data_IF_816261321423
#
_entry.id   IF_816261321423
#
_cell.length_a   1.000
_cell.length_b   1.000
_cell.length_c   1.000
_cell.angle_alpha   90.00
_cell.angle_beta   90.00
_cell.angle_gamma   90.00
#
_symmetry.space_group_name_H-M   'P 1'
#
loop_
_entity.id
_entity.type
_entity.pdbx_description
1 polymer ?
#
# COMPACT_ATOMS: atom_id res chain seq x y z
N UNK A 1 15.74 11.24 -23.04
CA UNK A 1 14.66 11.13 -22.44
C UNK A 1 14.16 11.89 -21.38
N UNK A 2 14.76 11.35 -20.35
CA UNK A 2 14.59 12.09 -18.93
C UNK A 2 15.08 13.05 -18.55
N UNK A 3 16.19 13.17 -19.30
CA UNK A 3 17.10 14.80 -18.56
C UNK A 3 16.60 15.55 -20.12
N UNK A 4 16.27 15.27 -21.08
CA UNK A 4 15.39 16.24 -21.59
C UNK A 4 13.92 16.59 -21.78
N UNK A 5 13.25 16.10 -20.92
CA UNK A 5 11.99 16.26 -20.18
C UNK A 5 12.32 17.15 -19.09
N UNK A 6 13.30 17.25 -18.18
CA UNK A 6 13.36 17.81 -16.81
C UNK A 6 14.01 18.95 -17.78
N UNK A 7 14.82 19.55 -18.84
CA UNK A 7 15.34 20.70 -18.94
C UNK A 7 14.31 21.60 -19.69
N UNK A 8 13.45 20.58 -20.88
CA UNK A 8 12.02 21.32 -21.59
C UNK A 8 11.29 22.48 -20.51
N UNK A 9 10.99 21.03 -19.37
CA UNK A 9 10.10 21.99 -18.24
C UNK A 9 10.63 22.78 -17.21
N UNK A 10 12.15 22.91 -17.16
CA UNK A 10 12.60 23.94 -17.05
C UNK A 10 12.78 25.69 -17.47
N UNK A 11 12.93 24.95 -19.23
CA UNK A 11 13.27 26.22 -20.03
C UNK A 11 11.59 26.81 -19.99
N UNK A 12 10.60 26.13 -19.46
CA UNK A 12 8.97 26.36 -19.67
C UNK A 12 9.31 27.48 -18.73
N UNK A 13 9.82 27.04 -17.58
CA UNK A 13 9.54 28.09 -16.20
C UNK A 13 8.77 27.66 -15.78
N UNK A 14 8.28 26.62 -15.57
CA UNK A 14 7.56 25.28 -14.29
C UNK A 14 8.24 24.99 -13.32
N UNK A 15 7.13 25.63 -12.39
CA UNK A 15 7.33 25.29 -10.60
C UNK A 15 8.06 24.16 -10.59
N UNK A 16 9.18 23.79 -9.56
CA UNK A 16 9.84 22.39 -9.25
C UNK A 16 8.97 21.35 -8.89
N UNK A 17 7.73 21.75 -8.36
CA UNK A 17 7.05 20.98 -7.71
C UNK A 17 6.01 20.37 -9.17
N UNK A 18 5.65 20.92 -9.81
CA UNK A 18 4.93 20.43 -10.87
C UNK A 18 5.63 19.72 -12.16
N UNK A 19 7.08 20.03 -11.97
CA UNK A 19 8.33 19.13 -12.48
C UNK A 19 7.90 18.01 -12.14
N UNK A 20 8.25 17.79 -10.49
CA UNK A 20 8.29 16.84 -9.84
C UNK A 20 6.98 15.96 -10.36
N UNK A 21 5.92 16.41 -10.62
CA UNK A 21 4.65 15.64 -10.48
C UNK A 21 4.91 15.37 -12.12
N UNK A 22 4.97 15.99 -12.82
CA UNK A 22 5.22 15.14 -14.64
C UNK A 22 5.86 14.18 -14.23
N UNK A 23 7.38 14.57 -13.56
CA UNK A 23 8.25 13.29 -14.16
C UNK A 23 7.43 12.06 -13.35
N UNK A 24 6.93 12.01 -12.43
CA UNK A 24 5.89 10.79 -11.68
C UNK A 24 5.61 10.17 -12.59
N UNK A 25 4.74 11.06 -12.93
CA UNK A 25 3.56 10.63 -14.35
C UNK A 25 4.43 10.14 -15.18
N UNK A 26 5.47 10.63 -15.43
CA UNK A 26 6.41 9.79 -16.95
C UNK A 26 6.77 8.85 -16.39
N UNK A 27 7.25 8.72 -15.41
CA UNK A 27 8.00 7.18 -14.82
C UNK A 27 6.91 6.08 -15.01
N UNK A 28 5.63 6.55 -14.42
CA UNK A 28 4.30 5.32 -14.19
C UNK A 28 4.35 5.09 -15.97
N UNK A 29 4.23 5.93 -16.92
CA UNK A 29 3.61 5.76 -18.57
C UNK A 29 4.99 4.79 -18.61
N UNK A 30 5.98 5.02 -18.57
CA UNK A 30 7.26 4.10 -18.85
C UNK A 30 6.87 2.49 -18.27
N UNK A 31 6.53 2.94 -16.61
CA UNK A 31 6.15 1.38 -16.18
C UNK A 31 5.22 0.79 -16.96
N UNK A 32 4.37 1.20 -17.51
CA UNK A 32 2.90 0.34 -17.98
C UNK A 32 3.08 0.07 -18.90
N UNK A 33 4.11 0.63 -19.90
CA UNK A 33 4.79 0.40 -21.36
C UNK A 33 4.85 -0.63 -21.56
N UNK A 34 5.88 -0.84 -20.84
CA UNK A 34 6.55 -2.15 -20.20
C UNK A 34 5.22 -3.27 -19.81
N UNK A 35 4.46 -3.29 -19.60
CA UNK A 35 3.55 -4.03 -19.07
C UNK A 35 3.57 -3.79 -17.31
N UNK A 36 4.13 -3.21 -16.64
CA UNK A 36 4.47 -3.15 -14.75
C UNK A 36 3.57 -1.73 -14.39
N UNK A 37 2.53 -2.26 -14.02
CA UNK A 37 1.79 -1.33 -13.21
C UNK A 37 2.26 0.08 -12.57
N UNK A 38 3.32 0.08 -12.06
CA UNK A 38 4.33 1.39 -11.32
C UNK A 38 5.68 1.08 -11.21
N UNK A 39 6.30 2.02 -11.19
CA UNK A 39 7.69 2.08 -11.58
C UNK A 39 8.56 1.22 -10.26
N UNK A 40 8.08 1.35 -9.28
CA UNK A 40 8.67 0.57 -8.37
C UNK A 40 8.72 -1.73 -8.63
N UNK A 41 7.60 -1.66 -8.66
CA UNK A 41 7.57 -2.93 -9.63
C UNK A 41 8.84 -3.28 -10.91
N UNK A 42 8.62 -2.25 -11.98
CA UNK A 42 9.06 -2.12 -12.85
C UNK A 42 10.87 -2.43 -12.61
N UNK A 43 11.27 -1.13 -11.66
CA UNK A 43 12.47 -1.25 -11.47
C UNK A 43 13.08 -2.56 -10.72
N UNK A 44 12.10 -3.29 -9.72
CA UNK A 44 12.94 -4.46 -9.40
C UNK A 44 12.54 -5.54 -10.45
N UNK A 45 12.04 -5.89 -11.37
CA UNK A 45 11.81 -6.48 -12.28
C UNK A 45 13.11 -6.27 -13.42
N UNK A 46 13.67 -5.03 -13.90
CA UNK A 46 15.16 -4.90 -14.13
C UNK A 46 16.32 -4.80 -13.43
N UNK A 47 15.99 -5.00 -12.18
CA UNK A 47 17.15 -5.46 -11.40
C UNK A 47 17.14 -7.08 -11.58
N UNK A 48 16.34 -7.93 -11.36
CA UNK A 48 16.47 -8.86 -11.07
C UNK A 48 17.06 -9.47 -12.54
N UNK A 49 16.47 -9.07 -13.88
CA UNK A 49 17.00 -8.96 -15.48
C UNK A 49 18.51 -8.88 -15.69
N UNK A 50 18.87 -7.36 -14.85
CA UNK A 50 20.10 -7.38 -14.56
C UNK A 50 20.97 -7.65 -14.01
N UNK A 51 20.70 -8.68 -13.12
CA UNK A 51 21.51 -9.58 -12.18
C UNK A 51 21.51 -10.91 -12.87
N UNK A 52 20.26 -11.65 -13.56
CA UNK A 52 20.51 -12.68 -14.26
C UNK A 52 21.67 -12.83 -15.63
N UNK A 53 21.19 -11.02 -15.83
CA UNK A 53 22.80 -11.28 -17.32
C UNK A 53 24.03 -10.64 -16.74
N UNK A 54 24.27 -10.55 -15.58
CA UNK A 54 25.55 -10.58 -14.84
C UNK A 54 26.16 -11.55 -13.74
N UNK A 55 25.34 -12.50 -13.78
CA UNK A 55 25.67 -13.75 -12.43
C UNK A 55 26.92 -14.27 -13.25
N UNK A 56 27.01 -14.66 -14.23
CA UNK A 56 28.32 -15.61 -15.41
C UNK A 56 27.90 -17.03 -14.61
N UNK A 57 29.15 -17.60 -13.65
CA UNK A 57 29.07 -18.38 -13.34
C UNK A 57 28.66 -18.26 -11.80
N UNK A 58 28.52 -17.42 -11.00
CA UNK A 58 27.66 -17.47 -9.62
C UNK A 58 26.50 -17.80 -9.20
N UNK A 59 26.45 -18.71 -8.23
CA UNK A 59 24.90 -19.40 -8.02
C UNK A 59 24.16 -17.96 -7.63
N UNK A 60 23.33 -17.68 -7.94
CA UNK A 60 22.25 -17.37 -7.56
C UNK A 60 20.68 -17.35 -7.25
N UNK A 61 20.38 -16.85 -5.96
CA UNK A 61 18.52 -17.42 -5.65
C UNK A 61 17.81 -15.88 -5.84
N UNK A 62 17.01 -16.15 -6.18
CA UNK A 62 15.86 -14.41 -6.36
C UNK A 62 14.91 -15.39 -5.33
N UNK A 63 14.27 -14.33 -4.29
CA UNK A 63 13.97 -14.32 -3.21
C UNK A 63 12.09 -13.33 -3.60
N UNK A 64 11.54 -13.36 -3.37
CA UNK A 64 10.11 -12.81 -3.95
C UNK A 64 9.17 -12.48 -3.01
N UNK A 65 9.33 -11.71 -1.70
CA UNK A 65 8.15 -12.42 -0.20
C UNK A 65 7.18 -11.35 -1.19
N UNK A 66 5.88 -11.66 -0.40
CA UNK A 66 5.04 -10.66 -0.02
C UNK A 66 4.85 -9.64 0.51
N UNK A 67 3.69 -8.78 0.57
CA UNK A 67 4.23 -7.13 1.22
C UNK A 67 4.46 -7.95 2.87
N UNK A 68 5.11 -7.39 3.61
CA UNK A 68 5.09 -7.34 5.09
C UNK A 68 4.73 -6.59 5.92
N UNK A 69 3.53 -7.14 6.91
CA UNK A 69 2.68 -6.09 7.35
C UNK A 69 3.89 -6.16 9.34
N UNK A 70 2.82 -6.19 10.02
CA UNK A 70 3.57 -6.01 11.19
C UNK A 70 3.67 -7.77 11.88
N UNK A 71 5.01 -8.01 12.34
CA UNK A 71 5.18 -9.05 12.88
C UNK A 71 4.21 -9.93 13.60
N UNK A 72 4.06 -11.09 13.30
CA UNK A 72 3.09 -12.08 14.25
C UNK A 72 3.94 -12.68 15.39
N UNK A 73 5.27 -12.93 15.20
CA UNK A 73 6.04 -13.31 16.78
C UNK A 73 6.79 -13.04 17.41
N UNK A 74 8.07 -13.00 16.33
CA UNK A 74 9.18 -12.01 16.54
C UNK A 74 9.79 -10.54 15.77
N UNK A 75 10.49 -9.86 16.63
CA UNK A 75 10.72 -10.20 18.39
C UNK A 75 9.65 -9.66 19.02
N UNK A 76 8.74 -9.35 19.27
CA UNK A 76 7.59 -9.50 19.67
C UNK A 76 6.31 -9.17 18.56
N UNK A 77 4.97 -9.54 19.16
CA UNK A 77 3.77 -9.48 18.26
C UNK A 77 3.32 -7.93 18.14
N UNK A 78 3.46 -7.58 16.97
CA UNK A 78 2.78 -6.56 16.72
C UNK A 78 3.93 -5.13 16.40
N UNK A 79 4.96 -5.84 16.21
CA UNK A 79 5.99 -4.47 15.70
C UNK A 79 6.03 -4.41 14.46
N UNK A 80 6.18 -2.91 14.22
CA UNK A 80 5.74 -2.27 13.07
C UNK A 80 6.97 -0.99 13.55
N UNK A 81 7.72 -0.97 12.47
CA UNK A 81 8.87 0.13 12.33
C UNK A 81 8.46 0.98 11.12
N UNK A 82 7.89 2.20 11.72
CA UNK A 82 7.16 3.65 11.26
C UNK A 82 6.05 3.35 10.47
N UNK A 83 5.54 4.32 9.91
CA UNK A 83 4.45 4.14 8.94
C UNK A 83 4.74 3.42 8.02
N UNK A 84 4.25 2.25 7.31
CA UNK A 84 4.49 1.35 6.01
C UNK A 84 3.45 1.96 5.60
N UNK A 85 3.17 1.56 4.38
CA UNK A 85 2.57 1.78 3.00
C UNK A 85 0.92 1.85 3.59
N UNK A 86 0.97 0.24 3.70
CA UNK A 86 -0.54 -0.03 4.14
C UNK A 86 -0.91 0.21 5.55
N UNK A 87 -0.12 0.62 6.45
CA UNK A 87 0.05 0.52 7.47
C UNK A 87 -0.81 2.38 7.62
N UNK A 88 -0.71 2.70 6.78
CA UNK A 88 -1.71 4.69 6.78
C UNK A 88 -3.15 3.98 5.90
N UNK A 89 -3.19 2.60 5.39
CA UNK A 89 -4.33 2.63 4.80
C UNK A 89 -5.76 1.63 6.11
N UNK A 90 -4.64 1.24 7.05
CA UNK A 90 -5.33 0.23 7.94
C UNK A 90 -5.86 1.31 9.08
N UNK A 91 -5.23 2.08 9.00
CA UNK A 91 -4.92 3.00 10.53
C UNK A 91 -6.11 4.27 10.04
N UNK A 92 -6.33 4.36 8.55
CA UNK A 92 -7.38 5.47 7.80
C UNK A 92 -8.63 4.73 7.77
N UNK A 93 -8.90 3.11 7.74
CA UNK A 93 -10.25 2.72 7.66
C UNK A 93 -10.16 2.51 9.16
N UNK A 94 -9.22 1.85 10.08
CA UNK A 94 -9.50 1.89 11.94
C UNK A 94 -10.14 2.71 12.05
N UNK A 95 -9.56 4.11 12.02
CA UNK A 95 -9.88 5.44 12.28
C UNK A 95 -11.71 5.96 11.71
N UNK A 96 -12.03 5.86 10.56
CA UNK A 96 -13.25 6.15 9.97
C UNK A 96 -13.98 5.14 10.29
N UNK A 97 -13.86 4.17 10.58
CA UNK A 97 -14.61 3.14 11.67
C UNK A 97 -15.31 3.47 12.79
N UNK A 98 -14.27 3.83 13.92
CA UNK A 98 -14.45 4.05 14.92
C UNK A 98 -14.11 2.94 15.61
N UNK A 99 -13.16 1.98 15.14
CA UNK A 99 -13.01 0.57 15.56
C UNK A 99 -11.86 0.74 16.63
N UNK A 100 -11.58 2.13 16.71
CA UNK A 100 -10.20 2.48 18.55
C UNK A 100 -11.46 3.54 19.07
N UNK A 101 -11.68 3.00 20.20
CA UNK A 101 -12.49 4.25 21.64
C UNK A 101 -11.47 4.35 22.17
N UNK A 102 -10.42 5.71 22.45
CA UNK A 102 -9.84 5.65 23.78
C UNK A 102 -10.01 5.25 25.02
N UNK A 103 -9.68 4.66 25.09
CA UNK A 103 -9.70 3.87 27.08
C UNK A 103 -10.59 2.75 27.28
N UNK A 104 -11.13 2.38 26.44
CA UNK A 104 -12.14 0.93 26.66
C UNK A 104 -11.83 0.08 25.83
N UNK A 105 -11.56 -1.28 26.16
CA UNK A 105 -11.64 -3.24 25.49
C UNK A 105 -12.40 -2.76 24.43
N UNK A 106 -12.13 -2.55 23.04
CA UNK A 106 -12.92 -2.28 21.99
C UNK A 106 -13.27 -3.12 21.27
N UNK A 107 -15.12 -3.14 21.39
CA UNK A 107 -15.61 -3.75 20.38
C UNK A 107 -15.46 -3.58 19.12
N UNK A 108 -14.66 -4.04 17.75
CA UNK A 108 -14.55 -4.04 17.17
C UNK A 108 -15.46 -4.00 16.33
N UNK A 109 -16.33 -2.81 15.89
CA UNK A 109 -17.71 -2.67 15.29
C UNK A 109 -17.34 -3.16 13.82
N UNK A 110 -18.59 -3.67 12.98
CA UNK A 110 -18.42 -4.34 11.84
C UNK A 110 -17.57 -3.13 10.47
N UNK A 111 -16.46 -3.19 10.20
CA UNK A 111 -16.35 -2.59 9.25
C UNK A 111 -16.90 -2.83 8.23
N UNK A 112 -17.13 -1.74 7.14
CA UNK A 112 -17.55 -1.60 5.73
C UNK A 112 -16.38 -2.14 4.73
N UNK A 113 -16.43 -3.40 4.51
CA UNK A 113 -15.74 -4.00 3.82
C UNK A 113 -15.81 -4.04 2.33
N UNK A 114 -15.00 -2.89 1.69
CA UNK A 114 -15.58 -2.32 0.10
C UNK A 114 -15.33 -3.79 -0.64
N UNK A 115 -16.20 -4.41 -1.01
CA UNK A 115 -15.80 -5.77 -2.21
C UNK A 115 -15.68 -5.17 -3.22
N UNK A 116 -15.58 -4.22 -4.09
CA UNK A 116 -15.21 -4.04 -5.15
C UNK A 116 -14.47 -2.22 -5.31
N UNK A 117 -13.47 -2.29 -6.48
CA UNK A 117 -13.38 -0.53 -6.59
C UNK A 117 -14.38 0.29 -7.08
N UNK A 118 -15.23 -0.81 -7.82
CA UNK A 118 -16.77 0.54 -8.17
C UNK A 118 -17.34 0.63 -6.83
N UNK A 119 -17.69 -0.14 -5.52
CA UNK A 119 -18.81 0.18 -4.89
C UNK A 119 -17.51 1.35 -4.22
N UNK A 120 -16.07 0.79 -3.94
CA UNK A 120 -15.17 2.23 -3.44
C UNK A 120 -15.51 3.09 -3.94
N UNK A 121 -15.30 3.08 -5.21
CA UNK A 121 -15.59 4.97 -5.67
C UNK A 121 -17.07 5.61 -5.72
N UNK A 122 -17.63 4.88 -5.50
CA UNK A 122 -19.17 5.44 -5.37
C UNK A 122 -19.08 5.80 -3.55
N UNK A 123 -18.23 4.98 -3.15
CA UNK A 123 -18.27 5.78 -1.29
C UNK A 123 -17.50 6.47 -1.57
N UNK A 124 -16.16 6.95 -2.32
CA UNK A 124 -15.35 7.77 -2.41
C UNK A 124 -16.34 9.24 -2.82
N UNK A 125 -16.97 8.62 -3.78
CA UNK A 125 -18.35 9.98 -4.16
C UNK A 125 -19.02 10.54 -3.49
N UNK A 126 -19.64 9.84 -3.18
CA UNK A 126 -20.64 10.15 -2.01
C UNK A 126 -20.06 11.04 -0.95
N UNK A 127 -19.28 10.21 -0.25
CA UNK A 127 -18.97 10.78 1.39
C UNK A 127 -18.14 11.95 1.33
N UNK A 128 -17.23 12.20 -0.49
CA UNK A 128 -15.82 12.87 0.30
C UNK A 128 -15.66 13.63 -0.97
N UNK A 129 -15.89 13.51 -2.60
CA UNK A 129 -16.02 14.33 -3.49
C UNK A 129 -16.66 15.02 -4.13
N UNK A 130 -18.32 14.66 -3.66
CA UNK A 130 -19.56 15.01 -3.79
C UNK A 130 -19.30 16.70 -3.11
N UNK A 131 -19.46 16.25 -1.55
CA UNK A 131 -19.05 17.39 -0.17
C UNK A 131 -17.80 18.29 -0.75
N UNK A 132 -16.44 17.80 -1.28
CA UNK A 132 -15.69 18.39 -1.38
C UNK A 132 -15.76 19.60 -2.77
N UNK A 133 -16.78 19.56 -3.51
CA UNK A 133 -17.17 20.01 -5.04
C UNK A 133 -18.16 21.04 -4.21
N UNK A 134 -19.33 20.25 -3.30
CA UNK A 134 -20.11 21.76 -2.87
C UNK A 134 -19.77 22.44 -2.06
N UNK A 135 -17.51 22.56 -1.31
CA UNK A 135 -17.31 23.00 -0.80
C UNK A 135 -16.30 24.23 -1.69
N UNK A 136 -15.96 23.82 -2.82
CA UNK A 136 -15.68 24.43 -4.08
C UNK A 136 -16.98 25.50 -4.26
N UNK A 137 -17.76 25.22 -4.87
CA UNK A 137 -18.40 26.16 -5.28
C UNK A 137 -18.60 27.09 -4.04
N UNK A 138 -19.10 26.86 -2.81
CA UNK A 138 -19.21 27.63 -2.04
C UNK A 138 -17.73 28.73 -1.31
N UNK A 139 -16.69 27.91 -2.02
CA UNK A 139 -15.63 28.90 -1.37
C UNK A 139 -15.21 29.93 -2.49
N UNK A 140 -15.80 29.49 -3.91
CA UNK A 140 -15.86 30.68 -4.67
C UNK A 140 -16.97 31.40 -4.57
N UNK A 141 -18.70 31.34 -4.22
CA UNK A 141 -19.17 32.52 -3.96
C UNK A 141 -19.15 32.98 -2.40
N UNK A 142 -18.16 32.83 -1.83
CA UNK A 142 -17.77 33.41 -0.58
C UNK A 142 -16.39 34.16 -0.51
N UNK A 143 -15.83 34.39 -1.74
CA UNK A 143 -14.85 35.10 -2.07
C UNK A 143 -13.36 34.49 -1.03
N UNK A 144 -13.62 33.20 -1.55
CA UNK A 144 -12.30 32.36 -1.06
C UNK A 144 -12.17 31.92 0.63
N UNK A 145 -12.98 32.70 1.32
CA UNK A 145 -13.24 32.47 2.59
C UNK A 145 -12.48 31.20 3.42
N UNK A 146 -13.58 29.57 2.70
CA UNK A 146 -12.76 28.84 2.84
C UNK A 146 -11.37 27.83 2.12
N UNK A 147 -10.91 28.75 1.48
CA UNK A 147 -10.01 28.20 0.32
C UNK A 147 -9.04 27.26 0.82
N UNK A 148 -8.24 27.64 2.54
CA UNK A 148 -7.30 26.69 2.68
C UNK A 148 -8.06 25.50 3.00
N UNK A 149 -9.14 25.50 4.02
CA UNK A 149 -10.10 24.74 4.18
C UNK A 149 -10.32 22.79 2.80
N UNK A 150 -10.69 24.08 2.07
CA UNK A 150 -10.66 23.38 0.49
C UNK A 150 -9.01 22.38 0.04
N UNK A 151 -8.42 23.80 -0.23
CA UNK A 151 -7.09 23.31 -0.56
C UNK A 151 -6.30 21.71 0.31
N UNK A 152 -6.95 22.29 1.81
CA UNK A 152 -6.18 20.51 2.73
C UNK A 152 -6.56 19.93 2.29
N UNK A 153 -8.14 19.12 2.16
CA UNK A 153 -9.32 18.40 2.41
C UNK A 153 -8.59 17.83 0.57
N UNK A 154 -9.02 18.06 0.07
CA UNK A 154 -8.37 18.34 -1.84
C UNK A 154 -6.81 17.68 -1.61
N UNK A 155 -6.07 18.07 -0.92
CA UNK A 155 -4.65 17.62 -0.84
C UNK A 155 -4.68 16.09 -0.21
N UNK A 156 -5.56 15.94 0.25
CA UNK A 156 -5.69 14.75 1.51
C UNK A 156 -6.36 12.95 0.67
N UNK A 157 -7.76 14.11 -0.42
CA UNK A 157 -8.30 13.31 -1.11
C UNK A 157 -7.78 12.95 -2.25
N UNK A 158 -6.79 13.71 -2.39
CA UNK A 158 -5.88 13.03 -4.41
C UNK A 158 -4.92 12.19 -3.53
N UNK A 159 -4.62 12.40 -2.24
CA UNK A 159 -2.94 11.60 -1.65
C UNK A 159 -3.99 9.95 -1.65
N UNK A 160 -5.12 9.93 -1.23
CA UNK A 160 -5.45 8.53 -0.50
C UNK A 160 -6.10 8.07 -1.93
N UNK A 161 -7.09 8.65 -3.04
CA UNK A 161 -6.93 8.24 -4.57
C UNK A 161 -5.44 7.94 -5.33
N UNK A 162 -4.82 8.68 -5.10
CA UNK A 162 -3.15 8.06 -5.48
C UNK A 162 -2.43 6.60 -4.72
N UNK A 163 -3.02 6.41 -3.41
CA UNK A 163 -3.06 5.56 -2.93
C UNK A 163 -3.99 3.87 -3.57
N UNK A 164 -4.99 4.96 -3.51
CA UNK A 164 -5.84 3.25 -3.89
C UNK A 164 -5.38 3.10 -5.39
N UNK A 165 -5.27 4.19 -6.34
CA UNK A 165 -4.87 3.52 -7.73
C UNK A 165 -3.10 2.38 -7.77
N UNK A 166 -2.71 3.32 -6.67
CA UNK A 166 -1.33 2.36 -6.69
C UNK A 166 -1.79 0.62 -6.00
N UNK A 167 -2.21 0.71 -5.15
CA UNK A 167 -2.63 -0.38 -4.76
C UNK A 167 -3.90 -1.58 -4.84
N UNK A 168 -4.49 -0.68 -5.41
CA UNK A 168 -5.73 -1.53 -6.44
C UNK A 168 -5.09 -3.11 -7.60
N UNK A 169 -3.64 -2.98 -8.02
CA UNK A 169 -4.05 -3.99 -8.70
C UNK A 169 -2.95 -5.08 -7.36
N UNK A 170 -3.19 -4.70 -6.29
CA UNK A 170 -2.18 -5.78 -5.10
C UNK A 170 -3.95 -6.22 -4.41
N UNK A 171 -4.84 -5.01 -4.52
CA UNK A 171 -6.38 -5.71 -3.59
C UNK A 171 -6.86 -6.18 -4.30
N UNK A 172 -7.24 -5.99 -5.10
CA UNK A 172 -7.85 -6.57 -6.45
C UNK A 172 -7.56 -7.78 -7.78
N UNK A 173 -6.35 -8.03 -7.36
CA UNK A 173 -5.66 -8.94 -8.24
C UNK A 173 -6.46 -10.40 -8.00
N UNK A 174 -6.81 -10.51 -9.30
CA UNK A 174 -7.79 -11.91 -9.66
C UNK A 174 -6.91 -12.85 -10.14
N UNK A 175 -6.12 -12.99 -10.03
CA UNK A 175 -4.96 -14.28 -10.25
C UNK A 175 -4.74 -15.11 -8.94
N UNK A 176 -4.94 -16.64 -9.55
CA UNK A 176 -4.88 -17.28 -8.14
C UNK A 176 -3.32 -17.51 -8.15
N UNK A 177 -2.69 -17.40 -6.65
CA UNK A 177 -1.41 -17.90 -6.69
C UNK A 177 -1.18 -18.93 -6.46
N UNK A 178 -0.73 -19.95 -7.30
CA UNK A 178 0.03 -21.60 -6.75
C UNK A 178 0.86 -21.74 -5.71
N UNK A 179 1.19 -21.99 -4.90
CA UNK A 179 1.88 -22.71 -3.87
C UNK A 179 2.55 -23.87 -4.02
N UNK A 180 1.88 -24.75 -5.11
CA UNK A 180 2.52 -25.77 -4.99
C UNK A 180 3.99 -26.53 -4.75
N UNK A 181 4.91 -25.44 -5.07
CA UNK A 181 6.45 -25.76 -4.78
C UNK A 181 6.62 -25.63 -3.66
N UNK A 182 5.92 -24.14 -2.81
CA UNK A 182 6.36 -24.17 -1.05
C UNK A 182 5.89 -25.04 -0.39
N UNK A 183 4.82 -25.90 -1.41
CA UNK A 183 3.76 -26.95 -0.58
C UNK A 183 4.84 -27.97 -0.14
N UNK A 184 6.02 -28.62 -1.86
CA UNK A 184 6.42 -29.70 -1.81
C UNK A 184 7.49 -29.58 -0.95
N UNK A 185 8.24 -28.16 -0.71
CA UNK A 185 9.27 -27.44 0.18
C UNK A 185 9.39 -28.00 1.32
N UNK A 186 8.07 -27.62 2.09
CA UNK A 186 7.40 -27.49 3.02
C UNK A 186 7.33 -29.14 3.72
N UNK A 187 6.47 -29.60 3.09
CA UNK A 187 6.80 -31.55 2.99
C UNK A 187 8.12 -31.82 3.11
N UNK A 188 8.87 -31.81 2.19
CA UNK A 188 10.48 -32.33 2.49
C UNK A 188 11.06 -31.81 3.54
N UNK A 189 10.66 -30.45 3.98
CA UNK A 189 11.33 -30.09 5.37
C UNK A 189 10.86 -30.54 6.54
N UNK A 190 9.64 -31.04 6.68
CA UNK A 190 8.99 -31.64 7.64
C UNK A 190 9.07 -33.19 7.79
N UNK A 191 10.04 -33.76 6.78
CA UNK A 191 10.54 -35.07 6.68
C UNK A 191 11.89 -35.44 7.06
N UNK A 192 12.07 -34.11 6.76
CA UNK A 192 13.73 -34.50 6.85
C UNK A 192 14.50 -33.50 7.95
N UNK A 193 13.90 -32.67 8.52
CA UNK A 193 14.77 -32.02 9.92
C UNK A 193 13.61 -32.07 11.10
N UNK A 194 14.03 -32.71 12.40
CA UNK A 194 13.45 -33.29 13.50
C UNK A 194 13.11 -31.59 13.96
N UNK A 195 13.92 -30.71 13.56
CA UNK A 195 13.19 -29.20 14.51
C UNK A 195 12.27 -28.38 13.52
N UNK A 196 11.24 -29.35 13.30
CA UNK A 196 10.17 -28.37 12.35
C UNK A 196 9.36 -27.29 12.93
N UNK A 197 9.45 -27.59 14.25
CA UNK A 197 8.81 -26.09 14.98
C UNK A 197 9.44 -24.74 14.86
N UNK A 198 10.59 -25.01 14.74
CA UNK A 198 11.85 -23.22 14.78
C UNK A 198 10.98 -22.63 13.28
N UNK A 199 11.47 -23.09 12.34
CA UNK A 199 10.89 -22.82 11.21
C UNK A 199 9.57 -23.31 10.08
N UNK A 200 8.44 -23.46 10.97
CA UNK A 200 7.04 -23.47 10.32
C UNK A 200 6.61 -22.20 9.83
N UNK A 201 6.59 -21.89 8.80
CA UNK A 201 6.00 -21.27 7.39
C UNK A 201 4.53 -21.23 7.31
N UNK A 202 3.95 -22.05 7.47
CA UNK A 202 2.76 -22.32 7.48
C UNK A 202 2.07 -21.14 7.95
N UNK A 203 0.88 -20.18 6.71
CA UNK A 203 -0.07 -19.35 7.36
C UNK A 203 -1.35 -19.78 7.35
N UNK A 204 -1.28 -21.12 7.12
CA UNK A 204 -2.51 -21.72 7.82
C UNK A 204 -2.86 -21.63 9.10
N UNK A 205 -1.57 -22.26 9.88
CA UNK A 205 -1.87 -22.35 11.37
C UNK A 205 -1.73 -21.08 12.45
N UNK A 206 -1.73 -19.87 11.40
CA UNK A 206 -1.84 -18.59 11.92
C UNK A 206 -3.46 -18.17 11.99
N UNK A 207 -3.57 -18.15 12.85
CA UNK A 207 -5.43 -17.52 13.41
C UNK A 207 -5.38 -16.24 13.00
N UNK A 208 -5.90 -15.70 12.31
CA UNK A 208 -5.56 -14.73 10.86
C UNK A 208 -6.23 -13.08 12.14
N UNK A 209 -8.08 -14.02 12.25
CA UNK A 209 -8.41 -13.14 12.92
C UNK A 209 -8.23 -12.63 14.37
N UNK A 210 -7.64 -13.37 15.31
CA UNK A 210 -6.66 -12.99 16.66
C UNK A 210 -5.64 -12.32 15.97
N UNK A 211 -4.76 -12.26 14.95
CA UNK A 211 -3.36 -11.77 14.49
C UNK A 211 -4.06 -10.50 14.39
N UNK A 212 -5.08 -10.05 13.37
CA UNK A 212 -5.39 -8.72 13.13
C UNK A 212 -5.78 -8.23 14.08
N UNK A 213 -7.26 -8.74 14.95
CA UNK A 213 -7.88 -7.78 15.60
C UNK A 213 -7.26 -7.65 17.23
N UNK A 214 -6.36 -8.88 17.78
CA UNK A 214 -5.14 -8.69 19.16
C UNK A 214 -3.98 -8.16 18.67
N UNK A 215 -3.71 -8.47 17.74
CA UNK A 215 -1.59 -7.88 17.31
C UNK A 215 -1.88 -7.34 16.39
N UNK A 216 -1.81 -7.24 15.19
CA UNK A 216 -1.95 -5.83 14.08
C UNK A 216 -2.44 -4.69 14.49
N UNK A 217 -4.10 -4.96 14.50
CA UNK A 217 -4.32 -3.47 15.18
C UNK A 217 -3.95 -2.74 15.99
N UNK A 218 -3.93 -3.45 17.14
CA UNK A 218 -3.38 -2.59 18.36
C UNK A 218 -1.87 -2.64 18.19
N UNK A 219 -1.05 -3.01 17.36
CA UNK A 219 0.33 -2.71 17.02
C UNK A 219 0.62 -1.68 16.43
N UNK A 220 -0.11 -1.78 15.44
CA UNK A 220 -0.69 -0.39 14.50
C UNK A 220 -0.62 1.11 15.40
N UNK A 221 -2.35 0.73 16.52
CA UNK A 221 -2.45 1.90 17.41
C UNK A 221 -1.16 2.54 17.62
N UNK A 222 -0.35 1.39 18.55
CA UNK A 222 0.42 1.81 19.50
C UNK A 222 1.89 2.21 19.00
N UNK A 223 1.97 1.72 17.95
CA UNK A 223 3.33 2.37 17.12
C UNK A 223 3.19 2.96 16.02
N UNK A 224 2.25 3.19 15.46
CA UNK A 224 1.82 4.19 14.18
C UNK A 224 1.15 5.62 14.64
N UNK A 225 0.27 4.96 15.03
CA UNK A 225 -0.89 6.17 15.46
C UNK A 225 -0.51 7.04 16.90
N UNK A 226 0.40 7.97 16.89
CA UNK A 226 0.87 8.44 18.02
C UNK A 226 0.30 9.70 18.20
#
# INVERSE_FOLDING_TARGET
>A
MVKEKINELKLEGVPEKEITSAMKDLGIERARLFGWPNTYVFTKAMGEMLLMNRKDNLPLVIIRPTMVASTYKEPFPGWIEGVRTIDSIIAGYVSIHGLIRRGSQSEIGKGIALTSMSKFYMYMALRFLLPLKALQLLNMLLFKTYQDLYTALDRKVKLVMRLVDLYKPYVFFEGIFDDINTEKLRIIFKESCHETNIFDFDPANIDWEDYMINVHIPGLVKYVMK
#
